data_IF_899188283524
#
_entry.id   IF_899188283524
#
_cell.length_a   1.000
_cell.length_b   1.000
_cell.length_c   1.000
_cell.angle_alpha   90.00
_cell.angle_beta   90.00
_cell.angle_gamma   90.00
#
_symmetry.space_group_name_H-M   'P 1'
#
loop_
_entity.id
_entity.type
_entity.pdbx_description
1 polymer ?
#
# COMPACT_ATOMS: atom_id res chain seq x y z
N UNK A 1 6.78 -27.59 10.16
CA UNK A 1 6.54 -26.41 9.23
C UNK A 1 6.23 -25.64 11.31
N UNK A 2 7.00 -24.77 11.31
CA UNK A 2 6.75 -23.56 12.44
C UNK A 2 6.54 -22.27 11.82
N UNK A 3 5.05 -21.93 12.18
CA UNK A 3 4.25 -20.61 12.26
C UNK A 3 5.05 -19.52 13.09
N UNK A 4 6.02 -19.90 13.83
CA UNK A 4 5.95 -18.88 15.08
C UNK A 4 7.03 -17.36 14.13
N UNK A 5 7.02 -16.16 14.47
CA UNK A 5 7.77 -15.34 14.18
C UNK A 5 8.94 -15.59 14.23
N UNK A 6 10.05 -15.78 13.67
CA UNK A 6 11.58 -15.96 14.17
C UNK A 6 12.28 -14.58 14.79
N UNK A 7 13.08 -15.07 15.76
CA UNK A 7 13.69 -13.86 16.34
C UNK A 7 13.61 -12.40 15.81
N UNK A 8 14.46 -12.41 14.99
CA UNK A 8 14.91 -11.25 14.06
C UNK A 8 13.06 -10.81 13.52
N UNK A 9 11.94 -11.78 13.17
CA UNK A 9 10.80 -11.07 12.70
C UNK A 9 9.66 -10.44 14.30
N UNK A 10 10.41 -11.03 15.51
CA UNK A 10 9.81 -10.62 16.71
C UNK A 10 10.12 -9.05 17.02
N UNK A 11 11.83 -9.25 17.08
CA UNK A 11 12.41 -8.16 16.97
C UNK A 11 12.45 -6.82 16.26
N UNK A 12 11.66 -6.61 15.04
CA UNK A 12 11.06 -5.80 14.24
C UNK A 12 9.45 -5.43 14.67
N UNK A 13 8.94 -7.00 15.13
CA UNK A 13 7.39 -6.07 15.24
C UNK A 13 8.01 -5.20 16.43
N UNK A 14 8.10 -5.55 17.65
CA UNK A 14 8.47 -5.14 18.86
C UNK A 14 9.25 -3.47 19.00
N UNK A 15 10.25 -3.49 17.76
CA UNK A 15 10.63 -2.11 17.20
C UNK A 15 9.62 -1.52 16.68
N UNK A 16 9.20 -1.94 15.89
CA UNK A 16 8.16 -1.00 15.13
C UNK A 16 7.01 -0.19 16.23
N UNK A 17 6.45 -1.24 17.03
CA UNK A 17 5.20 -1.07 17.86
C UNK A 17 5.47 0.03 19.03
N UNK A 18 7.32 0.15 19.36
CA UNK A 18 7.40 1.11 19.98
C UNK A 18 7.70 2.59 19.93
N UNK A 19 8.38 2.31 18.48
CA UNK A 19 8.54 3.54 17.84
C UNK A 19 6.62 4.15 17.11
N UNK A 20 6.00 3.33 16.74
CA UNK A 20 4.35 3.39 16.87
C UNK A 20 3.43 4.39 18.32
N UNK A 21 3.86 3.49 19.57
CA UNK A 21 3.08 3.72 20.38
C UNK A 21 3.41 5.46 21.12
N UNK A 22 4.44 5.93 20.23
CA UNK A 22 4.86 7.48 20.70
C UNK A 22 3.80 8.12 19.59
N UNK A 23 2.36 8.01 19.14
CA UNK A 23 1.69 8.27 18.21
C UNK A 23 0.34 7.82 18.29
N UNK A 24 -0.24 8.77 19.65
CA UNK A 24 -1.35 7.78 20.30
C UNK A 24 -2.41 7.98 19.32
N UNK A 25 -3.87 7.70 19.62
CA UNK A 25 -4.80 7.75 19.41
C UNK A 25 -5.03 9.35 18.53
N UNK A 26 -4.77 10.48 19.75
CA UNK A 26 -5.33 11.63 19.65
C UNK A 26 -4.13 12.53 18.44
N UNK A 27 -3.54 11.88 18.20
CA UNK A 27 -2.02 12.10 17.39
C UNK A 27 -2.82 11.97 16.06
N UNK A 28 -3.58 10.59 15.76
CA UNK A 28 -3.87 10.01 13.97
C UNK A 28 -6.23 11.10 13.83
N UNK A 29 -6.42 11.20 14.89
CA UNK A 29 -7.67 11.86 15.36
C UNK A 29 -7.12 12.77 14.59
N UNK A 30 -6.12 13.86 14.94
CA UNK A 30 -5.91 15.12 14.44
C UNK A 30 -5.38 15.45 12.77
N UNK A 31 -4.58 14.48 12.93
CA UNK A 31 -4.69 14.02 10.93
C UNK A 31 -5.86 13.96 10.03
N UNK A 32 -6.72 13.04 10.95
CA UNK A 32 -8.09 12.87 9.96
C UNK A 32 -8.57 13.86 9.96
N UNK A 33 -8.83 14.76 10.79
CA UNK A 33 -9.76 16.22 10.87
C UNK A 33 -9.16 17.43 9.88
N UNK A 34 -7.55 17.28 9.84
CA UNK A 34 -6.68 18.24 9.65
C UNK A 34 -6.38 17.96 7.90
N UNK A 35 -5.92 16.79 7.43
CA UNK A 35 -5.37 16.08 6.32
C UNK A 35 -3.99 16.52 6.06
N UNK A 36 -3.39 17.11 7.51
CA UNK A 36 -1.87 17.04 7.29
C UNK A 36 -1.21 16.04 6.82
N UNK A 37 -0.04 16.09 6.28
CA UNK A 37 0.79 14.61 6.27
C UNK A 37 1.25 14.53 7.26
N UNK A 38 1.32 13.58 7.68
CA UNK A 38 1.94 12.93 9.63
C UNK A 38 3.88 12.92 9.42
N UNK A 39 3.71 13.95 9.66
CA UNK A 39 5.79 14.21 9.16
C UNK A 39 6.46 13.35 10.19
N UNK A 40 6.33 13.45 11.32
CA UNK A 40 6.99 13.49 12.65
C UNK A 40 6.81 11.76 12.76
N UNK A 41 5.79 11.03 12.03
CA UNK A 41 5.79 9.77 12.07
C UNK A 41 6.64 9.06 10.84
N UNK A 42 7.02 9.72 9.90
CA UNK A 42 7.31 9.16 8.66
C UNK A 42 8.76 9.30 9.48
N UNK A 43 9.43 10.80 9.80
CA UNK A 43 10.70 10.83 10.57
C UNK A 43 10.84 9.95 11.88
N UNK A 44 10.04 9.66 12.48
CA UNK A 44 10.65 8.47 13.49
C UNK A 44 10.75 6.91 12.74
N UNK A 45 10.53 7.09 12.04
CA UNK A 45 10.01 5.39 11.15
C UNK A 45 11.00 5.40 10.54
N UNK A 46 11.84 6.61 9.72
CA UNK A 46 13.11 7.04 9.14
C UNK A 46 14.13 6.71 9.77
N UNK A 47 14.22 7.52 11.04
CA UNK A 47 15.45 7.46 12.19
C UNK A 47 15.49 6.00 12.51
N UNK A 48 14.44 5.39 12.89
CA UNK A 48 14.76 3.56 12.72
C UNK A 48 15.38 2.63 11.70
N UNK A 49 15.04 3.10 10.46
CA UNK A 49 15.58 2.50 9.36
C UNK A 49 15.00 1.78 8.56
N UNK A 50 13.07 2.12 9.10
CA UNK A 50 12.22 1.26 8.49
C UNK A 50 12.09 1.44 7.19
N UNK A 51 12.05 2.91 6.06
CA UNK A 51 12.06 2.76 4.70
C UNK A 51 12.82 1.95 3.88
N UNK A 52 14.08 1.58 4.56
CA UNK A 52 14.83 0.62 3.87
C UNK A 52 14.57 -0.61 4.06
N UNK A 53 13.79 -0.88 4.68
CA UNK A 53 13.85 -2.80 5.45
C UNK A 53 14.14 -4.03 4.11
N UNK A 54 13.52 -3.58 2.73
CA UNK A 54 13.93 -4.14 1.70
C UNK A 54 14.45 -4.05 0.27
N UNK A 55 15.33 -2.94 1.39
CA UNK A 55 16.03 -2.42 0.21
C UNK A 55 17.48 -3.36 0.47
N UNK A 56 18.43 -3.38 -1.00
CA UNK A 56 19.36 -3.82 -0.61
C UNK A 56 20.49 -2.84 0.66
N UNK A 57 21.61 -3.75 1.16
CA UNK A 57 22.41 -2.99 1.61
C UNK A 57 22.99 -2.43 1.56
N UNK A 58 24.17 -2.44 -0.24
CA UNK A 58 25.04 -1.66 -0.59
C UNK A 58 24.25 -0.22 -0.83
N UNK A 59 22.99 0.08 -0.87
CA UNK A 59 22.51 1.49 -0.67
C UNK A 59 22.13 2.08 0.33
N UNK A 60 22.18 1.35 1.72
CA UNK A 60 21.69 1.64 3.02
C UNK A 60 20.42 1.39 3.81
N UNK A 61 19.72 0.42 2.66
CA UNK A 61 18.91 -0.30 3.18
C UNK A 61 19.45 -2.16 4.09
N UNK A 62 18.28 -2.09 4.80
CA UNK A 62 18.60 -3.41 5.40
C UNK A 62 18.82 -4.68 4.80
N UNK A 63 18.36 -4.66 3.17
CA UNK A 63 18.48 -5.70 2.80
C UNK A 63 17.29 -7.16 3.37
N UNK A 64 16.32 -6.82 3.78
CA UNK A 64 15.68 -8.07 4.17
C UNK A 64 14.86 -8.61 3.19
N UNK A 65 13.34 -9.30 3.21
CA UNK A 65 12.84 -9.75 2.51
C UNK A 65 11.68 -8.87 2.67
N UNK A 66 10.41 -9.46 1.60
CA UNK A 66 9.19 -9.15 1.40
C UNK A 66 8.35 -9.87 2.99
N UNK A 67 8.86 -10.82 3.74
CA UNK A 67 8.02 -11.37 4.41
C UNK A 67 8.41 -10.55 5.82
N UNK A 68 9.57 -10.02 6.25
CA UNK A 68 9.63 -8.95 7.60
C UNK A 68 9.28 -7.51 6.86
N UNK A 69 9.74 -7.16 6.05
CA UNK A 69 8.06 -5.91 5.54
C UNK A 69 6.72 -6.11 5.98
N UNK A 70 6.30 -7.19 5.15
CA UNK A 70 4.61 -7.45 6.13
C UNK A 70 4.57 -8.04 7.55
N UNK A 71 5.70 -7.94 8.39
CA UNK A 71 5.98 -8.07 9.96
C UNK A 71 5.69 -6.89 10.24
N UNK A 72 6.78 -5.88 9.61
CA UNK A 72 6.64 -4.16 9.87
C UNK A 72 5.19 -3.82 9.48
N UNK A 73 4.32 -3.71 8.50
CA UNK A 73 3.24 -3.09 7.48
C UNK A 73 2.46 -3.32 8.74
N UNK A 74 2.38 -4.63 9.40
CA UNK A 74 1.35 -4.94 10.02
C UNK A 74 1.23 -5.05 11.36
N UNK A 75 2.48 -4.55 12.36
CA UNK A 75 2.95 -3.77 13.48
C UNK A 75 2.68 -2.17 13.47
N UNK A 76 2.43 -1.69 11.95
CA UNK A 76 2.47 -0.14 11.69
C UNK A 76 0.80 -0.25 12.07
N UNK A 77 0.04 -1.19 11.24
CA UNK A 77 -1.43 -1.16 11.28
C UNK A 77 -2.34 -1.23 11.97
N UNK A 78 -1.64 -1.96 13.30
CA UNK A 78 -2.07 -2.49 14.58
C UNK A 78 -2.02 -2.18 15.18
N UNK A 79 -1.37 -0.75 15.53
CA UNK A 79 -1.02 0.47 16.15
C UNK A 79 -1.98 1.40 16.30
N UNK A 80 -3.08 1.61 15.64
CA UNK A 80 -3.61 2.84 15.47
C UNK A 80 -3.72 3.24 14.27
N UNK A 81 -2.70 3.89 13.77
CA UNK A 81 -2.32 4.71 12.57
C UNK A 81 -3.07 4.12 11.03
N UNK A 82 -3.31 2.76 11.28
CA UNK A 82 -4.03 2.43 10.01
C UNK A 82 -3.40 2.38 9.31
N UNK A 83 -4.54 2.76 7.92
CA UNK A 83 -3.59 3.18 6.44
C UNK A 83 -3.08 4.58 6.61
N UNK A 84 -3.69 5.24 7.37
CA UNK A 84 -2.60 6.66 7.43
C UNK A 84 -1.44 6.27 7.44
N UNK A 85 -0.59 5.55 8.15
CA UNK A 85 0.33 5.31 8.64
C UNK A 85 1.05 4.33 7.73
N UNK A 86 0.08 3.60 7.46
CA UNK A 86 0.90 2.93 5.94
C UNK A 86 1.63 3.33 5.06
N UNK A 87 0.93 4.03 4.57
CA UNK A 87 0.49 5.03 3.39
C UNK A 87 2.20 5.51 3.93
N UNK A 88 2.45 6.18 4.69
CA UNK A 88 3.70 7.69 4.78
C UNK A 88 4.70 6.53 4.16
N UNK A 89 4.64 4.90 4.30
CA UNK A 89 5.93 4.13 4.20
C UNK A 89 6.15 3.10 3.13
N UNK A 90 4.81 2.72 3.08
CA UNK A 90 3.97 1.45 1.63
C UNK A 90 4.48 1.86 0.33
N UNK A 91 4.68 3.13 0.24
CA UNK A 91 5.79 3.78 -1.45
C UNK A 91 7.22 3.69 -1.77
N UNK A 92 7.71 3.47 -0.56
CA UNK A 92 8.89 3.55 0.14
C UNK A 92 9.64 2.27 -0.11
N UNK A 93 8.24 0.97 0.32
CA UNK A 93 9.18 -0.69 0.59
C UNK A 93 8.65 -1.10 -1.03
N UNK A 94 7.71 -0.62 -1.93
CA UNK A 94 6.84 -1.39 -2.98
C UNK A 94 7.43 -0.60 -4.54
N UNK A 95 7.34 1.16 -3.87
CA UNK A 95 7.47 2.09 -5.51
C UNK A 95 8.92 1.52 -5.96
N UNK A 96 9.76 1.98 -5.42
CA UNK A 96 11.25 1.68 -5.82
C UNK A 96 11.83 0.31 -6.22
N UNK A 97 10.68 -1.21 -6.11
CA UNK A 97 11.22 -2.31 -6.77
C UNK A 97 11.60 -2.46 -8.19
N UNK A 98 11.00 -1.73 -8.70
CA UNK A 98 11.41 -1.53 -10.64
C UNK A 98 13.11 -0.96 -10.29
N UNK A 99 13.40 0.24 -9.57
CA UNK A 99 14.60 0.39 -9.69
C UNK A 99 15.52 -0.12 -9.10
N UNK A 100 15.09 -1.60 -8.00
CA UNK A 100 15.79 -2.39 -7.30
C UNK A 100 16.53 -3.23 -8.44
N UNK A 101 15.32 -3.69 -9.14
CA UNK A 101 15.56 -4.93 -9.89
C UNK A 101 16.18 -4.49 -11.87
N UNK A 102 15.44 -3.45 -11.94
CA UNK A 102 15.40 -3.34 -13.56
C UNK A 102 16.55 -1.64 -13.90
N UNK A 103 16.88 -1.15 -12.48
CA UNK A 103 17.30 0.24 -13.26
C UNK A 103 19.01 -0.18 -12.98
N UNK A 104 19.57 0.55 -14.01
CA UNK A 104 20.86 0.47 -13.63
C UNK A 104 21.92 1.22 -12.38
N UNK A 105 23.26 0.82 -12.53
CA UNK A 105 24.14 0.89 -11.54
C UNK A 105 23.89 2.88 -11.09
N UNK A 106 24.17 3.51 -11.67
CA UNK A 106 23.92 4.86 -11.96
C UNK A 106 22.89 4.80 -11.31
N UNK A 107 21.61 4.80 -11.94
CA UNK A 107 20.22 4.89 -11.61
C UNK A 107 19.99 4.55 -10.29
N UNK A 108 20.31 3.37 -9.45
CA UNK A 108 20.32 3.39 -8.23
C UNK A 108 21.21 3.42 -7.20
N UNK A 109 22.42 4.31 -7.46
CA UNK A 109 23.53 4.60 -6.61
C UNK A 109 22.87 6.60 -6.76
N UNK A 110 22.04 6.90 -7.45
CA UNK A 110 21.18 8.32 -7.57
C UNK A 110 19.95 8.22 -6.54
N UNK A 111 19.19 7.31 -6.87
CA UNK A 111 17.91 7.29 -6.10
C UNK A 111 17.61 6.36 -4.88
N UNK A 112 18.15 5.07 -4.84
CA UNK A 112 17.79 4.85 -3.49
C UNK A 112 18.33 5.01 -2.44
N UNK A 113 19.80 5.68 -1.71
CA UNK A 113 19.77 6.42 -0.80
C UNK A 113 19.43 7.76 0.07
N UNK A 114 18.88 8.99 -1.11
CA UNK A 114 17.94 9.51 -0.44
C UNK A 114 16.89 8.89 -0.26
N UNK A 115 15.63 8.16 -0.88
CA UNK A 115 14.65 7.52 -0.74
C UNK A 115 15.16 6.62 1.00
N UNK A 116 15.81 5.62 1.11
CA UNK A 116 16.21 5.15 2.40
C UNK A 116 16.29 6.11 3.35
N UNK A 117 16.92 7.28 3.15
CA UNK A 117 17.78 7.91 4.26
C UNK A 117 16.51 8.85 4.51
N UNK A 118 15.11 9.03 3.93
CA UNK A 118 13.65 10.03 3.73
C UNK A 118 14.48 11.29 3.29
N UNK A 119 15.27 11.39 2.52
CA UNK A 119 15.31 12.95 2.47
C UNK A 119 14.57 13.37 0.66
N UNK A 120 14.34 12.05 0.58
CA UNK A 120 13.21 11.96 -0.65
C UNK A 120 11.92 11.49 -0.56
N UNK A 121 11.00 12.13 -1.10
CA UNK A 121 9.82 11.61 -1.11
C UNK A 121 9.26 11.10 -2.82
N UNK A 122 8.76 9.40 -2.43
CA UNK A 122 8.06 9.31 -4.01
C UNK A 122 6.86 9.16 -3.79
N UNK A 123 5.87 9.69 -5.41
CA UNK A 123 4.57 9.46 -4.97
C UNK A 123 4.96 8.54 -6.61
N UNK A 124 3.50 7.95 -6.58
CA UNK A 124 3.48 6.88 -7.79
C UNK A 124 1.99 6.62 -8.19
N UNK A 125 2.82 7.43 -9.88
CA UNK A 125 1.32 7.62 -11.01
C UNK A 125 1.47 7.03 -12.03
N UNK A 126 0.48 6.14 -11.82
CA UNK A 126 -0.07 5.13 -12.81
C UNK A 126 -1.65 5.26 -13.70
N UNK A 127 -2.17 5.49 -12.55
CA UNK A 127 -3.54 5.39 -12.92
C UNK A 127 -4.11 6.76 -13.61
N UNK A 128 -5.25 6.50 -14.81
CA UNK A 128 -5.91 7.52 -15.51
C UNK A 128 -7.04 7.64 -15.23
N UNK A 129 -7.62 9.06 -15.04
CA UNK A 129 -9.28 8.98 -15.15
C UNK A 129 -10.10 7.72 -16.06
N UNK A 130 -9.45 7.40 -17.33
CA UNK A 130 -10.46 6.54 -17.87
C UNK A 130 -9.69 5.33 -18.00
N UNK A 131 -8.52 5.06 -17.44
CA UNK A 131 -7.79 3.92 -17.72
C UNK A 131 -7.22 3.50 -16.04
N UNK A 132 -8.21 2.80 -15.00
CA UNK A 132 -8.15 2.15 -13.89
C UNK A 132 -7.60 0.80 -14.23
N UNK A 133 -7.93 -0.16 -14.34
CA UNK A 133 -7.99 -1.79 -14.17
C UNK A 133 -7.67 -1.95 -15.54
N UNK A 134 -8.03 -1.13 -16.58
CA UNK A 134 -7.25 -1.28 -18.12
C UNK A 134 -6.29 -0.21 -18.24
N UNK A 135 -5.34 -0.97 -17.30
CA UNK A 135 -3.72 -0.01 -17.61
C UNK A 135 -3.63 -0.15 -19.10
N UNK A 136 -3.65 -0.64 -20.07
CA UNK A 136 -3.64 -0.77 -21.37
C UNK A 136 -4.20 0.77 -22.15
N UNK A 137 -5.43 0.94 -21.50
CA UNK A 137 -5.68 2.43 -22.41
C UNK A 137 -5.27 3.47 -21.69
N UNK A 138 -4.12 3.27 -20.93
CA UNK A 138 -3.38 5.02 -20.58
C UNK A 138 -3.36 5.54 -22.07
N UNK A 139 -3.27 6.88 -21.69
CA UNK A 139 -3.21 7.86 -23.04
C UNK A 139 -2.19 9.12 -22.22
N UNK A 140 -1.77 8.99 -21.58
CA UNK A 140 -0.14 9.87 -20.93
C UNK A 140 0.73 9.40 -21.80
N UNK A 141 1.08 10.25 -22.50
CA UNK A 141 2.58 10.17 -24.06
C UNK A 141 3.78 10.60 -23.23
N UNK A 142 4.91 10.20 -23.65
CA UNK A 142 6.49 10.56 -23.37
C UNK A 142 6.54 10.44 -24.68
N UNK A 143 7.03 12.12 -25.17
CA UNK A 143 7.73 11.46 -26.65
C UNK A 143 9.34 11.71 -26.46
N UNK A 144 9.54 11.49 -27.43
CA UNK A 144 11.60 11.86 -27.34
C UNK A 144 12.06 12.47 -28.56
N UNK A 145 12.89 13.74 -27.80
CA UNK A 145 12.57 14.60 -27.95
C UNK A 145 14.58 14.99 -28.25
N UNK A 146 15.49 14.50 -28.44
CA UNK A 146 17.35 14.61 -28.70
C UNK A 146 17.55 13.58 -27.27
N UNK A 147 17.79 14.21 -25.98
CA UNK A 147 18.39 13.36 -25.07
C UNK A 147 17.40 13.31 -23.80
N UNK A 148 15.92 13.84 -24.41
CA UNK A 148 14.63 13.65 -23.23
C UNK A 148 13.47 13.63 -23.49
N UNK A 149 13.09 13.14 -22.85
CA UNK A 149 11.12 12.81 -23.00
C UNK A 149 10.22 14.15 -22.73
N UNK A 150 9.16 14.61 -23.24
CA UNK A 150 8.36 15.69 -23.21
C UNK A 150 7.19 15.15 -23.14
N UNK A 151 6.68 14.53 -22.07
CA UNK A 151 5.31 14.09 -21.63
C UNK A 151 4.15 14.97 -21.05
N UNK A 152 3.42 14.66 -21.55
CA UNK A 152 1.80 15.23 -21.55
C UNK A 152 0.81 14.35 -21.03
N UNK A 153 -0.24 14.47 -20.19
CA UNK A 153 -1.00 13.86 -19.30
C UNK A 153 -1.63 14.10 -18.42
N UNK A 154 -2.66 13.10 -17.92
CA UNK A 154 -2.86 13.48 -16.64
C UNK A 154 -3.58 12.30 -15.63
N UNK A 155 -2.70 11.89 -14.21
CA UNK A 155 -2.80 10.76 -13.75
C UNK A 155 -3.84 11.16 -12.58
N UNK A 156 -4.49 10.36 -11.85
CA UNK A 156 -5.61 10.02 -10.99
C UNK A 156 -5.07 9.21 -9.64
N UNK A 157 -5.37 9.81 -8.82
CA UNK A 157 -5.09 8.67 -6.91
C UNK A 157 -3.65 8.33 -6.86
N UNK A 158 -3.05 9.88 -7.28
CA UNK A 158 -1.43 9.75 -7.12
C UNK A 158 -1.69 9.86 -5.30
N UNK A 159 -0.99 8.81 -4.92
CA UNK A 159 -0.91 9.01 -3.34
C UNK A 159 0.10 10.08 -2.85
N UNK A 160 0.62 10.86 -1.64
CA UNK A 160 1.78 12.08 -1.23
C UNK A 160 2.24 13.11 -2.35
N UNK A 161 1.86 13.21 -3.34
CA UNK A 161 1.96 13.84 -4.59
C UNK A 161 1.85 15.93 -4.27
N UNK A 162 1.44 16.19 -2.90
CA UNK A 162 1.61 17.59 -2.24
C UNK A 162 2.91 17.42 -1.60
N UNK A 163 3.41 16.41 -1.30
CA UNK A 163 4.53 16.35 -0.60
C UNK A 163 5.76 15.69 -0.96
N UNK A 164 5.45 15.25 -2.11
CA UNK A 164 6.40 14.38 -2.73
C UNK A 164 7.45 15.11 -3.96
N UNK A 165 9.16 14.38 -4.04
CA UNK A 165 10.08 15.09 -4.69
C UNK A 165 10.40 14.32 -5.60
N UNK A 166 9.56 13.04 -5.99
CA UNK A 166 9.53 12.61 -7.50
C UNK A 166 8.85 11.98 -7.55
N UNK A 167 8.06 11.15 -8.76
CA UNK A 167 7.65 10.47 -9.49
C UNK A 167 7.84 9.10 -10.29
N UNK A 168 7.40 8.25 -9.24
CA UNK A 168 7.75 6.84 -10.54
C UNK A 168 6.65 7.01 -11.61
N UNK A 169 6.43 7.36 -12.70
CA UNK A 169 5.47 7.62 -13.74
C UNK A 169 5.13 6.80 -14.97
N UNK A 170 4.70 6.14 -15.63
CA UNK A 170 3.66 5.44 -16.43
C UNK A 170 3.24 6.48 -17.75
N UNK A 171 4.03 5.93 -18.45
CA UNK A 171 3.54 6.73 -19.74
C UNK A 171 3.75 6.20 -20.86
N UNK A 172 3.11 6.75 -22.48
CA UNK A 172 3.29 5.76 -23.25
C UNK A 172 4.09 6.65 -24.35
N UNK A 173 5.46 5.65 -25.02
CA UNK A 173 6.45 5.89 -25.74
C UNK A 173 5.93 5.29 -26.86
N UNK A 174 5.09 4.42 -27.16
CA UNK A 174 5.29 3.64 -28.72
C UNK A 174 3.77 3.82 -28.96
N UNK A 175 3.35 3.97 -29.90
CA UNK A 175 1.81 3.42 -30.40
C UNK A 175 1.34 2.23 -29.59
N UNK A 176 -0.11 2.11 -29.27
CA UNK A 176 -0.97 0.84 -28.75
C UNK A 176 -0.93 0.32 -30.44
N UNK A 177 -0.65 -1.13 -30.32
CA UNK A 177 -0.33 -2.50 -30.82
C UNK A 177 -1.71 -2.56 -31.23
N UNK A 178 -2.13 -2.73 -32.60
CA UNK A 178 -3.33 -3.47 -32.99
C UNK A 178 -3.51 -4.96 -33.09
N UNK A 179 -2.09 -5.52 -32.49
CA UNK A 179 -2.36 -6.88 -33.04
C UNK A 179 -0.70 -7.28 -31.90
N UNK A 180 -1.21 -7.84 -30.61
CA UNK A 180 0.02 -7.92 -29.44
C UNK A 180 -0.66 -7.41 -28.13
N UNK A 181 -0.06 -7.30 -27.13
CA UNK A 181 -0.42 -6.61 -25.82
C UNK A 181 -0.74 -5.16 -25.70
N UNK A 182 -1.62 -4.43 -25.11
CA UNK A 182 -2.21 -3.21 -24.85
C UNK A 182 -1.42 -2.51 -24.31
N UNK A 183 -0.40 -3.03 -22.99
CA UNK A 183 0.23 -2.91 -22.03
C UNK A 183 1.70 -2.66 -22.88
N UNK A 184 2.09 -2.88 -24.07
CA UNK A 184 3.23 -2.87 -24.97
C UNK A 184 3.00 -1.34 -25.77
N UNK A 185 4.32 -0.74 -25.34
CA UNK A 185 4.40 0.87 -25.16
C UNK A 185 4.58 1.74 -24.42
N UNK A 186 4.19 1.05 -23.36
CA UNK A 186 4.35 1.76 -22.10
C UNK A 186 5.81 1.92 -21.42
N UNK A 187 6.27 3.08 -21.13
CA UNK A 187 7.47 3.03 -20.38
C UNK A 187 7.80 3.91 -18.93
N UNK A 188 8.04 3.28 -18.18
CA UNK A 188 8.51 3.55 -16.89
C UNK A 188 9.82 4.49 -16.35
N UNK A 189 9.36 5.77 -15.74
CA UNK A 189 10.38 6.58 -15.22
C UNK A 189 10.11 6.91 -14.24
N UNK A 190 11.32 7.51 -13.52
CA UNK A 190 11.63 7.66 -12.03
C UNK A 190 12.07 9.31 -12.17
N UNK A 191 11.62 10.40 -11.95
CA UNK A 191 11.98 11.55 -12.30
C UNK A 191 11.25 12.55 -11.05
N UNK A 192 12.16 13.81 -11.14
CA UNK A 192 11.32 14.55 -10.85
C UNK A 192 9.72 15.51 -10.50
N UNK A 193 9.08 15.90 -9.83
CA UNK A 193 8.09 16.08 -9.44
C UNK A 193 8.25 17.57 -10.01
N UNK A 194 8.23 17.89 -11.48
CA UNK A 194 8.87 19.52 -11.41
C UNK A 194 7.04 20.02 -10.99
N UNK A 195 7.24 21.10 -10.11
CA UNK A 195 5.81 22.25 -10.10
C UNK A 195 5.60 22.76 -10.89
N UNK A 196 6.38 23.11 -11.88
CA UNK A 196 5.98 23.95 -12.71
C UNK A 196 5.63 23.49 -14.00
N UNK A 197 5.48 22.18 -14.37
CA UNK A 197 4.99 21.29 -15.56
C UNK A 197 3.89 20.36 -14.52
N UNK A 198 3.70 20.01 -13.43
CA UNK A 198 3.12 19.29 -12.52
C UNK A 198 2.06 19.79 -12.06
N UNK A 199 1.17 20.51 -12.35
CA UNK A 199 -0.01 20.99 -11.43
C UNK A 199 -0.92 20.04 -10.40
N UNK A 200 -0.88 19.72 -9.29
CA UNK A 200 -1.24 18.71 -8.20
C UNK A 200 -2.39 19.28 -7.22
N UNK A 201 -3.64 18.39 -7.63
CA UNK A 201 -5.10 18.63 -7.39
C UNK A 201 -5.40 18.00 -6.52
N UNK A 202 -5.61 17.98 -4.87
CA UNK A 202 -5.96 16.97 -3.95
C UNK A 202 -7.89 16.89 -4.48
N UNK A 203 -7.64 15.50 -3.77
CA UNK A 203 -8.92 14.56 -4.27
C UNK A 203 -9.53 14.07 -2.50
N UNK A 204 -10.56 15.17 -2.46
CA UNK A 204 -11.69 15.01 -0.99
C UNK A 204 -12.00 13.73 -1.27
N UNK A 205 -12.06 12.98 -0.44
CA UNK A 205 -11.83 11.52 0.04
C UNK A 205 -12.26 11.33 1.56
N UNK A 206 -13.09 10.02 2.26
CA UNK A 206 -14.05 9.28 3.36
C UNK A 206 -13.03 8.80 4.17
N UNK A 207 -11.92 8.68 3.93
CA UNK A 207 -10.41 8.47 4.95
C UNK A 207 -9.05 8.11 4.13
N UNK A 208 -8.26 8.11 5.00
CA UNK A 208 -7.02 8.04 5.13
C UNK A 208 -6.29 9.72 4.39
N UNK A 209 -7.05 10.31 4.87
CA UNK A 209 -7.20 12.26 5.24
C UNK A 209 -5.63 12.21 5.03
N UNK A 210 -4.87 11.51 6.45
CA UNK A 210 -3.51 12.24 6.48
C UNK A 210 -2.61 12.05 5.52
N UNK A 211 -3.18 11.39 4.47
CA UNK A 211 -2.01 11.26 3.02
C UNK A 211 -2.63 11.59 2.31
N UNK A 212 -2.85 12.38 1.33
CA UNK A 212 -3.40 13.27 0.33
C UNK A 212 -3.44 11.84 -0.68
N UNK A 213 -4.47 12.19 -1.93
CA UNK A 213 -4.55 11.61 -3.08
C UNK A 213 -5.13 12.42 -3.88
N UNK A 214 -4.27 12.77 -4.94
CA UNK A 214 -4.25 13.46 -6.26
C UNK A 214 -4.67 13.60 -7.64
N UNK A 215 -4.93 14.41 -8.21
CA UNK A 215 -5.06 14.60 -9.86
C UNK A 215 -3.90 15.21 -9.94
N UNK A 216 -2.91 14.59 -11.34
CA UNK A 216 -1.84 15.18 -11.98
C UNK A 216 -2.02 15.62 -13.01
N UNK A 217 -2.13 16.74 -13.50
CA UNK A 217 -1.98 17.92 -15.17
C UNK A 217 -0.87 17.99 -15.07
N UNK A 218 -0.15 17.43 -16.46
CA UNK A 218 1.23 16.64 -16.83
C UNK A 218 1.38 17.56 -18.18
N UNK A 219 2.19 18.85 -18.27
CA UNK A 219 2.05 19.93 -18.88
C UNK A 219 3.25 19.70 -19.87
N UNK A 220 4.12 19.58 -20.96
CA UNK A 220 5.40 19.37 -21.01
C UNK A 220 6.41 18.87 -20.42
N UNK A 221 6.54 18.42 -19.22
CA UNK A 221 7.22 17.53 -18.33
C UNK A 221 8.71 16.91 -19.24
N UNK A 222 9.72 17.82 -18.61
CA UNK A 222 10.99 17.39 -19.32
C UNK A 222 11.38 16.02 -18.26
N UNK A 223 11.86 15.50 -19.06
CA UNK A 223 12.03 14.15 -18.48
C UNK A 223 13.82 13.54 -19.05
N UNK A 224 14.80 13.69 -18.64
CA UNK A 224 16.08 12.95 -19.10
C UNK A 224 16.12 11.60 -19.37
N UNK A 225 16.61 11.20 -20.62
CA UNK A 225 16.23 9.83 -21.12
C UNK A 225 16.90 9.01 -19.80
N UNK A 226 18.05 8.77 -18.91
CA UNK A 226 18.09 8.58 -18.06
C UNK A 226 17.65 8.00 -16.95
N UNK A 227 16.03 9.20 -16.89
CA UNK A 227 15.14 8.97 -15.78
C UNK A 227 14.75 7.06 -16.09
N UNK A 228 14.31 7.35 -17.11
CA UNK A 228 13.66 5.67 -17.69
C UNK A 228 14.25 4.78 -17.22
N UNK A 229 13.62 3.87 -16.28
CA UNK A 229 13.76 2.69 -15.73
C UNK A 229 13.55 1.68 -17.11
N UNK A 230 14.78 0.69 -17.37
CA UNK A 230 14.36 -0.36 -18.23
C UNK A 230 14.74 0.44 -19.49
N UNK A 231 14.00 -0.86 -19.84
CA UNK A 231 13.52 -1.07 -21.79
C UNK A 231 12.92 0.02 -22.00
N UNK A 232 12.36 0.96 -23.19
CA UNK A 232 11.62 1.66 -23.68
C UNK A 232 10.61 0.37 -24.14
N UNK A 233 8.77 0.70 -23.61
CA UNK A 233 7.66 0.17 -23.99
C UNK A 233 7.68 -0.97 -23.29
N UNK A 234 8.53 -0.87 -22.15
CA UNK A 234 8.43 -2.62 -21.15
C UNK A 234 8.12 -2.43 -19.80
N UNK A 235 7.66 -0.64 -19.26
CA UNK A 235 7.73 -0.26 -18.07
C UNK A 235 6.84 -0.76 -17.23
N UNK A 236 5.38 -1.28 -17.78
CA UNK A 236 4.28 -2.23 -17.27
C UNK A 236 4.71 -3.77 -16.71
N UNK A 237 5.40 -3.92 -17.63
CA UNK A 237 6.19 -5.55 -17.16
C UNK A 237 7.12 -5.35 -15.94
N UNK A 238 7.80 -3.89 -15.90
CA UNK A 238 8.46 -3.78 -14.64
C UNK A 238 7.93 -3.57 -13.18
N UNK A 239 6.25 -2.40 -14.18
CA UNK A 239 5.12 -2.85 -12.67
C UNK A 239 5.00 -3.86 -12.00
N UNK A 240 4.35 -4.69 -12.86
CA UNK A 240 3.80 -5.69 -12.56
C UNK A 240 4.85 -7.16 -11.90
N UNK A 241 5.60 -7.03 -11.93
CA UNK A 241 6.91 -8.01 -11.20
C UNK A 241 6.56 -6.92 -9.59
N UNK A 242 6.60 -5.91 -9.15
CA UNK A 242 6.17 -4.80 -8.07
C UNK A 242 4.89 -5.47 -7.41
N UNK A 243 3.91 -6.02 -8.56
CA UNK A 243 2.43 -5.72 -7.75
C UNK A 243 2.80 -7.12 -6.55
N UNK A 244 3.11 -8.19 -6.41
CA UNK A 244 2.86 -9.34 -5.64
C UNK A 244 3.73 -8.80 -4.26
N UNK A 245 4.70 -8.29 -4.35
CA UNK A 245 4.66 -7.62 -3.15
C UNK A 245 4.18 -6.72 -2.28
N UNK A 246 3.30 -5.70 -3.42
CA UNK A 246 2.50 -4.54 -3.11
C UNK A 246 1.23 -5.59 -2.26
N UNK A 247 0.63 -6.69 -3.44
CA UNK A 247 -0.60 -6.97 -2.10
C UNK A 247 -0.36 -7.91 -1.46
N UNK A 248 1.26 -8.25 -1.15
CA UNK A 248 1.68 -9.22 0.17
C UNK A 248 1.55 -8.24 1.51
N UNK A 249 1.91 -7.10 1.43
CA UNK A 249 1.84 -5.66 2.15
C UNK A 249 0.48 -5.50 2.53
N UNK A 250 -0.15 -5.08 1.51
CA UNK A 250 -1.76 -4.88 1.38
C UNK A 250 -2.23 -6.26 2.48
N UNK A 251 -2.35 -6.91 2.14
CA UNK A 251 -2.91 -8.14 3.08
C UNK A 251 -2.35 -8.42 4.29
N UNK A 252 -1.37 -8.20 4.65
CA UNK A 252 -0.47 -7.81 5.91
C UNK A 252 -1.21 -6.46 6.67
N UNK A 253 -1.40 -5.35 6.14
CA UNK A 253 -2.00 -4.05 7.04
C UNK A 253 -3.31 -4.29 6.82
N UNK A 254 -3.81 -4.95 6.08
CA UNK A 254 -5.48 -5.26 6.05
C UNK A 254 -5.65 -5.72 7.83
N UNK A 255 -4.58 -7.34 7.75
CA UNK A 255 -4.98 -7.69 8.61
C UNK A 255 -4.75 -7.17 10.20
N UNK A 256 -3.47 -6.12 10.30
CA UNK A 256 -2.94 -5.55 11.40
C UNK A 256 -4.16 -4.39 11.68
N UNK A 257 -4.76 -4.21 10.65
CA UNK A 257 -6.32 -2.86 10.90
C UNK A 257 -7.30 -3.44 11.71
N UNK A 258 -7.20 -4.88 10.69
CA UNK A 258 -8.77 -5.79 11.83
C UNK A 258 -8.48 -6.14 13.02
N UNK A 259 -7.37 -6.30 13.43
CA UNK A 259 -7.13 -6.76 14.61
C UNK A 259 -7.04 -5.66 15.61
N UNK A 260 -6.51 -4.59 15.21
CA UNK A 260 -6.91 -3.26 16.48
C UNK A 260 -7.97 -3.22 15.96
N UNK A 261 -9.44 -3.32 15.28
CA UNK A 261 -10.76 -3.12 15.74
C UNK A 261 -10.88 -4.11 16.25
N UNK A 262 -10.70 -5.43 16.27
CA UNK A 262 -11.34 -6.58 17.34
C UNK A 262 -10.96 -5.85 18.73
N UNK A 263 -9.77 -5.50 18.66
CA UNK A 263 -8.98 -5.46 20.28
C UNK A 263 -9.28 -4.54 20.97
N UNK A 264 -9.85 -3.20 20.15
CA UNK A 264 -10.71 -2.00 20.66
C UNK A 264 -12.66 -2.76 21.06
N UNK A 265 -12.83 -3.52 20.09
CA UNK A 265 -13.93 -3.66 20.28
C UNK A 265 -14.23 -4.78 21.72
N UNK A 266 -13.14 -6.10 22.01
CA UNK A 266 -13.26 -6.64 23.02
C UNK A 266 -12.94 -5.80 24.18
N UNK A 267 -12.05 -4.88 24.24
CA UNK A 267 -11.82 -3.81 25.19
C UNK A 267 -13.09 -3.08 25.73
N UNK A 268 -13.85 -2.25 24.45
CA UNK A 268 -15.09 -1.55 25.26
C UNK A 268 -16.40 -2.83 25.48
N UNK A 269 -16.25 -3.98 24.65
CA UNK A 269 -17.20 -5.35 25.22
C UNK A 269 -16.86 -5.46 27.06
N UNK A 270 -15.79 -5.53 27.41
CA UNK A 270 -15.21 -5.60 28.60
C UNK A 270 -15.89 -4.48 29.85
N UNK A 271 -15.51 -3.53 29.14
CA UNK A 271 -16.16 -2.47 30.13
C UNK A 271 -17.60 -1.83 29.71
N UNK A 272 -17.70 -2.07 28.84
CA UNK A 272 -19.64 -1.46 28.44
C UNK A 272 -20.57 -2.60 29.67
N UNK A 273 -20.98 -2.03 30.34
CA UNK A 273 -22.30 -2.17 30.92
C UNK A 273 -23.55 -1.61 30.76
N UNK A 274 -24.40 -2.94 30.74
CA UNK A 274 -25.90 -2.60 29.87
C UNK A 274 -26.64 -3.75 30.43
N UNK A 275 -27.46 -3.29 31.00
CA UNK A 275 -28.61 -4.56 31.93
C UNK A 275 -28.09 -5.19 32.92
N UNK A 276 -26.81 -4.35 33.83
CA UNK A 276 -26.13 -4.75 34.83
C UNK A 276 -25.12 -5.50 34.52
N UNK A 277 -24.60 -6.13 33.65
CA UNK A 277 -23.56 -6.46 32.87
C UNK A 277 -23.20 -6.34 32.04
N UNK A 278 -21.43 -6.51 32.11
CA UNK A 278 -20.73 -6.32 30.54
C UNK A 278 -21.20 -6.94 29.04
N UNK A 279 -21.14 -5.59 28.41
CA UNK A 279 -22.15 -6.58 26.78
C UNK A 279 -21.63 -7.29 26.29
N UNK A 280 -19.71 -7.70 26.54
CA UNK A 280 -19.32 -8.95 26.21
C UNK A 280 -19.45 -10.48 26.93
N UNK A 281 -20.45 -10.42 27.72
CA UNK A 281 -21.21 -11.06 28.16
C UNK A 281 -22.36 -12.13 27.38
N UNK A 282 -22.72 -11.22 26.34
CA UNK A 282 -23.49 -11.85 24.99
C UNK A 282 -22.95 -12.06 24.20
N UNK A 283 -23.40 -13.76 23.68
CA UNK A 283 -23.16 -14.25 22.61
C UNK A 283 -23.09 -13.85 21.25
N UNK A 284 -24.37 -12.64 21.06
CA UNK A 284 -24.13 -11.99 20.27
C UNK A 284 -23.16 -10.77 19.61
N UNK A 285 -22.04 -10.67 21.12
CA UNK A 285 -20.57 -9.92 20.98
C UNK A 285 -19.93 -11.25 20.84
N UNK A 286 -19.72 -11.70 21.43
CA UNK A 286 -18.87 -12.42 21.68
C UNK A 286 -18.28 -13.24 20.36
N UNK A 287 -19.17 -13.95 19.67
CA UNK A 287 -19.60 -14.48 18.70
C UNK A 287 -18.49 -13.90 17.33
N UNK A 288 -19.16 -12.89 17.09
CA UNK A 288 -18.98 -12.07 15.69
C UNK A 288 -17.38 -11.70 15.79
N UNK A 289 -16.63 -11.71 17.22
CA UNK A 289 -15.67 -10.75 17.60
C UNK A 289 -14.27 -12.40 17.45
N UNK A 290 -14.92 -12.99 18.24
CA UNK A 290 -14.02 -14.97 17.85
C UNK A 290 -13.83 -15.08 16.86
N UNK A 291 -15.14 -14.90 15.87
CA UNK A 291 -14.99 -15.33 14.15
C UNK A 291 -14.08 -14.52 13.98
N UNK A 292 -13.94 -13.11 13.73
CA UNK A 292 -13.53 -12.17 12.97
C UNK A 292 -11.65 -12.38 13.37
N UNK A 293 -11.74 -12.61 14.95
CA UNK A 293 -10.37 -13.10 15.14
C UNK A 293 -9.79 -14.30 14.42
N UNK A 294 -10.66 -15.73 14.27
CA UNK A 294 -10.13 -16.90 13.52
C UNK A 294 -10.18 -16.17 12.33
N UNK A 295 -11.13 -15.30 11.49
CA UNK A 295 -10.49 -15.41 9.57
C UNK A 295 -9.01 -14.49 9.42
N UNK A 296 -9.05 -13.46 10.84
CA UNK A 296 -7.71 -12.60 10.51
C UNK A 296 -6.38 -13.44 10.83
N UNK A 297 -6.42 -14.39 11.70
CA UNK A 297 -5.40 -15.39 11.82
C UNK A 297 -5.51 -16.29 10.66
N UNK A 298 -6.29 -16.53 9.93
CA UNK A 298 -5.81 -17.19 8.52
C UNK A 298 -5.69 -16.43 7.16
N UNK A 299 -6.02 -14.75 7.33
CA UNK A 299 -5.86 -14.10 6.62
C UNK A 299 -3.89 -13.78 7.17
N UNK A 300 -3.70 -13.68 7.99
CA UNK A 300 -2.55 -13.45 8.55
C UNK A 300 -1.44 -14.48 7.58
N UNK A 301 -2.00 -15.73 7.86
CA UNK A 301 -1.08 -16.94 7.49
C UNK A 301 -0.93 -16.90 6.09
N UNK A 302 -2.36 -16.49 5.35
CA UNK A 302 -2.22 -16.70 3.88
C UNK A 302 -0.86 -15.22 3.38
N UNK A 303 -0.73 -14.63 3.76
CA UNK A 303 -0.23 -13.18 3.96
C UNK A 303 1.28 -13.86 3.81
N UNK A 304 1.82 -14.29 4.95
CA UNK A 304 2.74 -14.70 5.42
C UNK A 304 3.37 -15.83 4.71
N UNK A 305 2.31 -16.71 4.06
CA UNK A 305 3.00 -17.82 2.89
C UNK A 305 3.05 -17.34 1.87
N UNK A 306 2.75 -15.98 1.44
CA UNK A 306 2.75 -15.35 -0.03
C UNK A 306 4.48 -14.55 0.26
N UNK A 307 4.40 -14.28 1.25
CA UNK A 307 5.72 -13.84 1.57
C UNK A 307 6.80 -14.52 1.47
N UNK A 308 6.66 -15.44 1.69
CA UNK A 308 8.07 -16.29 2.21
C UNK A 308 7.84 -17.46 0.48
N UNK A 309 6.77 -17.39 0.06
CA UNK A 309 6.85 -17.84 -1.25
C UNK A 309 7.49 -16.65 -2.35
N UNK A 310 7.15 -15.19 -2.03
CA UNK A 310 7.94 -14.72 -2.76
C UNK A 310 9.80 -14.69 -2.32
N UNK A 311 10.08 -14.33 -1.34
CA UNK A 311 11.30 -14.31 -1.09
C UNK A 311 11.99 -15.44 -1.12
N UNK A 312 11.75 -16.61 -1.55
CA UNK A 312 12.17 -17.71 -2.04
C UNK A 312 11.94 -18.27 -3.46
N UNK A 313 11.43 -16.94 -4.19
CA UNK A 313 12.02 -17.40 -5.24
C UNK A 313 10.83 -18.22 -6.23
N UNK A 314 9.86 -18.33 -5.55
CA UNK A 314 9.00 -19.41 -5.70
C UNK A 314 7.88 -18.54 -6.61
N UNK A 315 6.65 -19.39 -7.21
CA UNK A 315 5.39 -18.56 -7.96
C UNK A 315 4.69 -18.36 -6.80
N UNK A 316 4.76 -16.92 -6.82
CA UNK A 316 3.83 -16.64 -5.61
C UNK A 316 2.29 -15.77 -5.85
N UNK A 317 2.10 -15.55 -7.30
CA UNK A 317 0.86 -14.75 -8.18
C UNK A 317 -0.24 -15.59 -7.22
N UNK A 318 -0.72 -16.54 -7.15
CA UNK A 318 -1.67 -16.98 -6.35
C UNK A 318 -1.86 -17.16 -5.27
N UNK A 319 -1.33 -16.93 -4.58
CA UNK A 319 -0.82 -16.70 -2.76
C UNK A 319 -0.88 -15.59 -2.66
N UNK A 320 -0.13 -14.30 -3.32
CA UNK A 320 -0.66 -13.15 -3.10
C UNK A 320 -1.82 -12.32 -3.27
N UNK A 321 -2.89 -12.79 -4.73
CA UNK A 321 -3.90 -12.71 -5.08
C UNK A 321 -4.89 -13.02 -3.67
N UNK A 322 -4.58 -14.87 -3.48
CA UNK A 322 -5.60 -15.02 -2.51
C UNK A 322 -5.26 -14.21 -1.36
N UNK A 323 -4.55 -13.89 -0.48
CA UNK A 323 -4.18 -13.26 0.40
C UNK A 323 -4.26 -11.88 0.74
N UNK A 324 -4.37 -11.24 -0.55
CA UNK A 324 -5.10 -9.44 -0.48
C UNK A 324 -6.42 -9.80 -0.74
N UNK A 325 -6.84 -11.06 -1.43
CA UNK A 325 -8.67 -10.66 -1.40
C UNK A 325 -9.11 -11.61 0.00
N UNK A 326 -8.69 -12.33 0.42
CA UNK A 326 -8.96 -12.73 1.95
C UNK A 326 -9.04 -11.81 2.91
N UNK A 327 -8.00 -11.44 3.05
CA UNK A 327 -7.23 -10.40 4.25
C UNK A 327 -8.56 -8.97 3.88
N UNK A 328 -8.15 -8.41 2.61
CA UNK A 328 -9.03 -7.40 2.93
C UNK A 328 -10.21 -7.39 2.86
N UNK A 329 -11.46 -8.65 2.91
CA UNK A 329 -12.74 -8.86 3.13
C UNK A 329 -12.94 -9.38 5.05
N UNK A 330 -11.96 -10.14 5.67
CA UNK A 330 -12.32 -9.97 6.86
C UNK A 330 -11.70 -8.93 7.65
N UNK A 331 -10.88 -8.36 7.29
CA UNK A 331 -10.39 -6.99 7.82
C UNK A 331 -11.65 -6.27 8.02
N UNK A 332 -12.52 -5.79 7.08
CA UNK A 332 -13.41 -5.58 6.69
C UNK A 332 -14.86 -5.62 7.33
N UNK A 333 -14.85 -7.20 7.39
CA UNK A 333 -15.68 -7.35 8.20
C UNK A 333 -15.76 -6.66 9.94
N UNK A 334 -14.48 -7.64 10.47
CA UNK A 334 -14.11 -7.13 11.64
C UNK A 334 -13.94 -6.12 11.94
N UNK A 335 -13.49 -4.69 10.91
CA UNK A 335 -13.98 -3.19 11.82
C UNK A 335 -15.44 -3.10 11.49
N UNK A 336 -16.22 -3.34 10.60
CA UNK A 336 -17.93 -3.40 11.16
C UNK A 336 -18.58 -3.80 12.13
N UNK A 337 -17.66 -5.50 12.47
CA UNK A 337 -18.31 -5.90 13.90
C UNK A 337 -18.22 -5.27 15.04
N UNK A 338 -16.76 -4.46 14.72
CA UNK A 338 -16.10 -3.44 15.78
C UNK A 338 -17.33 -2.54 16.09
N UNK A 339 -17.12 -1.64 15.38
CA UNK A 339 -18.05 -0.29 14.92
C UNK A 339 -19.77 -0.69 15.47
N UNK A 340 -20.27 -2.00 15.10
CA UNK A 340 -21.52 -2.92 15.83
C UNK A 340 -21.45 -2.78 17.34
N UNK A 341 -20.30 -3.49 17.50
CA UNK A 341 -19.93 -3.74 19.09
C UNK A 341 -19.87 -2.30 19.90
N UNK A 342 -19.42 -0.91 19.48
CA UNK A 342 -19.92 0.21 19.90
C UNK A 342 -20.78 0.49 20.23
N UNK A 343 -22.22 0.65 19.09
CA UNK A 343 -22.98 0.62 19.05
C UNK A 343 -23.08 2.52 18.91
N UNK A 344 -23.63 3.42 19.42
CA UNK A 344 -23.32 4.74 18.97
C UNK A 344 -22.51 5.31 19.17
N UNK A 345 -21.22 4.93 20.25
CA UNK A 345 -19.94 5.33 20.36
C UNK A 345 -18.92 4.75 19.29
N UNK A 346 -19.38 3.79 18.42
CA UNK A 346 -18.32 3.48 17.19
C UNK A 346 -18.83 4.13 16.23
N UNK A 347 -19.59 5.11 16.41
CA UNK A 347 -20.11 5.98 15.41
C UNK A 347 -19.61 7.75 15.68
N UNK A 348 -18.99 7.59 16.95
CA UNK A 348 -18.29 8.95 17.36
C UNK A 348 -16.78 8.80 16.51
N UNK A 349 -16.30 10.02 16.54
CA UNK A 349 -14.46 9.81 16.41
C UNK A 349 -13.56 9.58 17.11
N UNK A 350 -13.96 10.34 18.05
CA UNK A 350 -12.89 9.53 19.41
C UNK A 350 -12.56 8.49 19.65
N UNK A 351 -13.50 7.60 18.92
CA UNK A 351 -13.22 6.10 19.55
C UNK A 351 -12.60 5.07 18.25
N UNK A 352 -12.51 6.08 17.29
CA UNK A 352 -11.67 6.05 16.30
C UNK A 352 -11.82 4.35 15.54
N UNK A 353 -12.73 3.70 15.76
CA UNK A 353 -13.46 2.42 15.00
C UNK A 353 -13.88 2.36 13.65
N UNK A 354 -14.59 4.16 13.58
CA UNK A 354 -15.43 4.54 12.54
C UNK A 354 -13.83 5.39 10.99
N UNK A 355 -12.66 5.55 12.26
CA UNK A 355 -11.98 5.54 11.05
C UNK A 355 -11.16 4.84 10.42
N UNK A 356 -11.27 3.21 11.35
CA UNK A 356 -10.82 1.93 10.74
C UNK A 356 -11.15 0.94 9.82
N UNK A 357 -12.78 1.75 10.25
CA UNK A 357 -13.75 1.54 9.04
C UNK A 357 -13.66 1.79 6.89
N UNK A 358 -13.32 3.26 7.48
CA UNK A 358 -13.31 4.08 6.31
C UNK A 358 -11.81 3.81 5.73
N UNK A 359 -10.82 3.33 6.24
CA UNK A 359 -9.39 3.16 5.88
C UNK A 359 -9.66 1.63 5.51
N UNK A 360 -10.07 0.78 6.31
CA UNK A 360 -9.90 -0.65 5.63
C UNK A 360 -10.66 -1.07 4.02
N UNK A 361 -11.34 -0.03 3.82
CA UNK A 361 -12.18 -0.22 1.88
C UNK A 361 -10.91 -0.05 1.55
N UNK A 362 -9.66 0.44 1.76
CA UNK A 362 -8.68 1.22 0.41
C UNK A 362 -7.98 -0.30 0.32
N UNK A 363 -7.66 -1.56 0.91
CA UNK A 363 -7.11 -2.95 0.44
C UNK A 363 -8.07 -3.54 -0.26
N UNK A 364 -9.55 -3.48 -0.29
CA UNK A 364 -10.47 -4.25 -1.35
C UNK A 364 -10.92 -3.17 -2.57
N UNK A 365 -10.03 -2.04 -2.98
CA UNK A 365 -10.33 -1.22 -4.36
C UNK A 365 -8.17 -1.13 -4.45
N UNK A 366 -7.83 -1.16 -3.95
CA UNK A 366 -6.23 -0.89 -4.63
C UNK A 366 -5.45 -1.84 -4.09
N UNK A 367 -4.15 -2.38 -4.57
CA UNK A 367 -3.84 -1.52 -6.13
C UNK A 367 -4.43 -2.33 -7.12
N UNK A 368 -5.30 -3.53 -6.57
CA UNK A 368 -5.96 -4.11 -7.79
C UNK A 368 -7.21 -4.37 -7.40
N UNK A 369 -8.45 -4.12 -8.03
CA UNK A 369 -9.80 -4.49 -7.21
C UNK A 369 -9.71 -5.95 -7.39
N UNK A 370 -11.05 -6.16 -6.23
CA UNK A 370 -10.98 -7.80 -6.09
C UNK A 370 -11.40 -8.39 -6.79
N UNK A 371 -12.54 -7.50 -7.90
CA UNK A 371 -12.84 -8.55 -9.22
C UNK A 371 -11.76 -8.75 -9.75
N UNK A 372 -10.84 -8.07 -10.18
CA UNK A 372 -9.03 -8.36 -11.11
C UNK A 372 -8.40 -9.25 -10.41
N UNK A 373 -8.52 -9.39 -8.89
CA UNK A 373 -7.90 -10.53 -7.97
C UNK A 373 -8.96 -12.10 -8.10
N UNK A 374 -9.98 -12.07 -8.51
CA UNK A 374 -10.55 -12.98 -8.52
C UNK A 374 -10.44 -13.48 -9.43
N UNK A 375 -10.66 -12.51 -10.95
CA UNK A 375 -10.32 -13.43 -12.33
C UNK A 375 -8.95 -13.67 -12.49
N UNK A 376 -8.02 -13.10 -11.52
CA UNK A 376 -6.68 -13.58 -11.93
C UNK A 376 -6.91 -15.68 -11.31
N UNK A 377 -7.33 -15.36 -9.93
CA UNK A 377 -7.59 -17.00 -9.24
C UNK A 377 -8.67 -17.92 -10.50
N UNK A 378 -9.88 -17.09 -10.48
CA UNK A 378 -10.26 -17.81 -11.98
C UNK A 378 -9.51 -18.63 -13.38
N UNK A 379 -8.81 -17.89 -13.85
CA UNK A 379 -8.35 -17.69 -14.76
C UNK A 379 -6.77 -18.66 -14.83
N UNK A 380 -6.24 -18.38 -13.71
CA UNK A 380 -4.63 -18.87 -13.54
C UNK A 380 -4.21 -20.38 -12.59
N UNK A 381 -5.45 -20.23 -11.57
CA UNK A 381 -5.63 -21.47 -10.62
C UNK A 381 -6.66 -22.26 -10.69
N UNK A 382 -7.79 -22.06 -11.61
CA UNK A 382 -9.08 -22.82 -11.97
C UNK A 382 -8.95 -23.04 -13.00
N UNK A 383 -8.08 -22.54 -13.92
CA UNK A 383 -8.17 -23.14 -15.79
C UNK A 383 -9.91 -22.23 -16.54
N UNK A 384 -10.08 -21.75 -15.90
CA UNK A 384 -11.16 -21.28 -16.25
C UNK A 384 -11.07 -20.36 -17.38
N UNK A 385 -12.47 -20.26 -18.52
CA UNK A 385 -12.38 -19.48 -19.77
C UNK A 385 -11.69 -18.19 -19.22
N UNK A 386 -10.99 -16.62 -19.71
CA UNK A 386 -11.03 -15.60 -19.81
C UNK A 386 -12.43 -14.79 -19.91
N UNK A 387 -12.47 -14.12 -18.87
CA UNK A 387 -13.90 -13.17 -18.68
C UNK A 387 -13.75 -12.19 -19.70
N UNK A 388 -12.52 -11.33 -20.22
CA UNK A 388 -12.78 -9.88 -20.90
C UNK A 388 -11.31 -9.73 -21.92
#
# INVERSE_FOLDING_TARGET
MDFALTEQQRSIDESVRRVCAQFEDAYWLDHDRSGDFPIEFRQAMTEGGWLGIAMPERYGGAGLGITEAAVLMHAVTNSGGAMSAASTMHINIFGPHPIVVYGDEAQKERWLPPLIAGREIACFAVTEPDAGSDTGSLTTQARLEGDHYVVRGRKIWTSTAQVADRVMLLARTGPRQAQGSSVDGLSLFYTRLDRDRISVREIDKMGRKAVDSNELFIDDLIVPVEDRIGEEGKGFRYLLDGLNPERILIAAEAVGIGRNAVDRAARYARERVVFGRPIGQNQAIQHPLARSWAELEAGWLLAMKAAWAYDAGQPSGAAANAAKYFASEVAFTACERALMTHGGMGYAKEFQVERLLREVLIPRIAPVSQEMVLCYLAERVLDLPRSY
#
